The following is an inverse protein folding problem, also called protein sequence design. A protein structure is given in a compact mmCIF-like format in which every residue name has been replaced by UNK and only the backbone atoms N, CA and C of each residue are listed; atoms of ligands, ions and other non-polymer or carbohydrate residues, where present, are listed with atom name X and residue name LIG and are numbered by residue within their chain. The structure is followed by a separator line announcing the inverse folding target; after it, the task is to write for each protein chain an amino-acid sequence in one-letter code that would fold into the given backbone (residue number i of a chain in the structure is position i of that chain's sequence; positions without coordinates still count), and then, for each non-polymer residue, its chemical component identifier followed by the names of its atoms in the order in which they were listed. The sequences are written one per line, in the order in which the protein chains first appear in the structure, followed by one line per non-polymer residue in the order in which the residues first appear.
data_IF_352348792074
#
_entry.id   IF_352348792074
#
_cell.length_a   1.000
_cell.length_b   1.000
_cell.length_c   1.000
_cell.angle_alpha   90.00
_cell.angle_beta   90.00
_cell.angle_gamma   90.00
#
_symmetry.space_group_name_H-M   'P 1'
#
loop_
_entity.id
_entity.type
_entity.pdbx_description
1 polymer ?
#
# COMPACT_ATOMS: atom_id res chain seq x y z
N UNK A 1 25.98 -23.89 11.55
CA UNK A 1 26.42 -23.10 13.07
C UNK A 1 25.31 -22.90 13.92
N UNK A 2 25.36 -22.37 15.03
CA UNK A 2 23.87 -22.69 15.53
C UNK A 2 23.30 -21.16 16.22
N UNK A 3 22.34 -21.19 15.86
CA UNK A 3 21.66 -19.50 16.26
C UNK A 3 20.47 -19.92 17.52
N UNK A 4 20.23 -18.69 18.09
CA UNK A 4 19.52 -18.25 19.06
C UNK A 4 17.91 -18.45 18.88
N UNK A 5 17.32 -18.68 19.08
CA UNK A 5 15.31 -18.53 18.92
C UNK A 5 15.25 -17.02 19.56
N UNK A 6 14.41 -16.10 18.40
CA UNK A 6 14.09 -14.66 19.52
C UNK A 6 13.07 -14.85 20.28
N UNK A 7 12.27 -15.86 20.35
CA UNK A 7 10.99 -15.60 21.25
C UNK A 7 11.83 -16.56 22.07
N UNK A 8 12.43 -17.57 22.76
CA UNK A 8 12.40 -18.12 24.06
C UNK A 8 13.97 -18.53 24.34
N UNK A 9 14.39 -17.91 22.86
CA UNK A 9 16.30 -17.92 23.21
C UNK A 9 16.95 -19.63 23.29
N UNK A 10 15.94 -20.57 22.96
CA UNK A 10 16.21 -21.80 22.23
C UNK A 10 17.91 -21.71 21.45
N UNK A 11 18.84 -22.64 21.80
CA UNK A 11 19.91 -22.95 20.71
C UNK A 11 19.35 -23.85 20.29
N UNK A 12 19.69 -23.64 18.65
CA UNK A 12 19.22 -24.96 17.63
C UNK A 12 20.12 -24.51 16.00
N UNK A 13 20.46 -25.61 15.37
CA UNK A 13 20.59 -25.79 14.13
C UNK A 13 20.43 -24.82 13.19
N UNK A 14 21.15 -23.66 12.25
CA UNK A 14 20.68 -22.83 11.39
C UNK A 14 19.58 -23.31 10.30
N UNK A 15 19.86 -24.79 10.24
CA UNK A 15 18.90 -25.16 9.13
C UNK A 15 17.03 -25.45 9.47
N UNK A 16 17.28 -25.39 10.93
CA UNK A 16 15.79 -26.11 11.50
C UNK A 16 14.75 -24.72 10.96
N UNK A 17 13.88 -25.40 10.88
CA UNK A 17 12.43 -24.40 9.91
C UNK A 17 11.74 -23.72 11.32
N UNK A 18 11.30 -24.78 12.47
CA UNK A 18 11.17 -24.18 13.58
C UNK A 18 11.26 -24.29 15.04
N UNK A 19 11.08 -23.85 15.58
CA UNK A 19 12.11 -23.65 17.27
C UNK A 19 11.71 -25.31 17.88
N UNK A 20 12.62 -25.75 18.21
CA UNK A 20 12.29 -27.81 18.81
C UNK A 20 11.71 -27.06 20.24
N UNK A 21 11.82 -26.01 20.72
CA UNK A 21 11.64 -25.54 22.07
C UNK A 21 10.26 -25.02 22.13
N UNK A 22 9.93 -24.22 21.30
CA UNK A 22 8.70 -23.54 21.47
C UNK A 22 7.75 -23.35 20.65
N UNK A 23 7.99 -24.31 19.86
CA UNK A 23 7.80 -24.33 17.97
C UNK A 23 7.52 -22.57 17.10
N UNK A 24 7.95 -22.05 17.64
CA UNK A 24 8.14 -20.47 17.02
C UNK A 24 8.96 -21.12 15.50
N UNK A 25 8.23 -20.46 14.67
CA UNK A 25 8.73 -20.41 13.19
C UNK A 25 10.00 -19.35 12.78
N UNK A 26 11.28 -20.09 12.86
CA UNK A 26 12.18 -19.52 12.54
C UNK A 26 12.90 -18.99 11.37
N UNK A 27 12.00 -20.00 10.25
CA UNK A 27 12.27 -18.66 8.90
C UNK A 27 11.01 -18.01 8.91
N UNK A 28 11.53 -16.09 9.10
CA UNK A 28 10.42 -15.58 8.17
C UNK A 28 10.05 -17.03 7.16
N UNK A 29 8.57 -16.68 6.77
CA UNK A 29 8.38 -17.39 5.64
C UNK A 29 8.76 -16.51 3.95
N UNK A 30 9.56 -17.37 3.08
CA UNK A 30 10.51 -17.38 2.48
C UNK A 30 9.09 -17.01 1.32
N UNK A 31 8.95 -15.71 1.55
CA UNK A 31 7.87 -15.62 1.16
C UNK A 31 8.13 -15.64 -0.61
N UNK A 32 7.97 -16.82 -0.73
CA UNK A 32 7.62 -17.25 -2.36
C UNK A 32 7.64 -16.16 -3.56
N UNK A 33 8.70 -15.62 -4.18
CA UNK A 33 9.03 -14.60 -4.92
C UNK A 33 8.13 -14.87 -6.41
N UNK A 34 6.86 -14.80 -5.89
CA UNK A 34 6.11 -15.54 -7.31
C UNK A 34 6.38 -13.89 -7.65
N UNK A 35 6.59 -14.72 -9.21
CA UNK A 35 6.08 -13.19 -10.04
C UNK A 35 5.24 -13.29 -11.44
N UNK A 36 4.65 -12.01 -11.62
CA UNK A 36 3.49 -11.99 -12.28
C UNK A 36 4.41 -10.86 -13.74
N UNK A 37 4.60 -11.85 -14.83
CA UNK A 37 4.87 -11.29 -16.44
C UNK A 37 6.79 -11.40 -15.62
N UNK A 38 6.41 -10.02 -15.66
CA UNK A 38 8.56 -9.39 -16.09
C UNK A 38 8.82 -8.74 -14.72
N UNK A 39 7.39 -8.58 -13.26
CA UNK A 39 7.92 -8.87 -12.28
C UNK A 39 7.32 -9.50 -11.23
N UNK A 40 8.09 -9.13 -9.87
CA UNK A 40 7.84 -9.97 -8.85
C UNK A 40 6.47 -9.10 -8.29
N UNK A 41 5.57 -10.10 -7.75
CA UNK A 41 4.19 -9.79 -6.87
C UNK A 41 4.57 -8.23 -7.04
N UNK A 42 5.15 -8.41 -5.10
CA UNK A 42 5.80 -7.11 -4.70
C UNK A 42 5.48 -5.87 -5.55
N UNK A 43 6.95 -6.72 -6.46
CA UNK A 43 7.37 -4.88 -6.91
C UNK A 43 6.49 -4.33 -8.22
N UNK A 44 5.59 -5.64 -8.60
CA UNK A 44 4.25 -5.14 -9.11
C UNK A 44 3.30 -4.34 -8.32
N UNK A 45 3.58 -4.89 -6.99
CA UNK A 45 2.00 -3.95 -6.37
C UNK A 45 2.63 -3.06 -6.07
N UNK A 46 3.83 -2.35 -5.75
CA UNK A 46 4.34 -1.43 -5.08
C UNK A 46 4.25 -0.47 -6.47
N UNK A 47 4.53 -0.83 -8.10
CA UNK A 47 4.74 -0.03 -9.08
C UNK A 47 3.15 0.67 -9.15
N UNK A 48 2.28 -0.12 -9.04
CA UNK A 48 0.92 0.06 -8.78
C UNK A 48 0.46 1.76 -8.18
N UNK A 49 1.35 1.88 -7.20
CA UNK A 49 1.28 3.18 -6.72
C UNK A 49 1.86 4.10 -6.82
N UNK A 50 2.83 4.04 -8.19
CA UNK A 50 3.86 5.32 -8.72
C UNK A 50 2.46 6.18 -9.29
N UNK A 51 1.60 5.83 -10.01
CA UNK A 51 0.30 6.54 -10.34
C UNK A 51 -1.14 6.20 -10.84
N UNK A 52 -1.85 6.40 -10.75
CA UNK A 52 -2.77 5.41 -11.15
C UNK A 52 -2.79 4.63 -12.83
N UNK A 53 -1.98 5.48 -13.25
CA UNK A 53 -1.39 4.99 -14.64
C UNK A 53 -1.03 3.47 -14.79
N UNK A 54 -0.09 3.01 -14.10
CA UNK A 54 0.67 2.18 -13.83
C UNK A 54 -0.67 0.73 -13.20
N UNK A 55 -1.36 1.42 -12.28
CA UNK A 55 -2.82 0.73 -11.89
C UNK A 55 -3.79 0.07 -12.80
N UNK A 56 -3.66 1.07 -13.96
CA UNK A 56 -4.92 0.77 -15.30
C UNK A 56 -4.61 -0.30 -15.64
N UNK A 57 -3.45 0.38 -15.91
CA UNK A 57 -2.34 -0.61 -16.58
C UNK A 57 -2.26 -2.54 -16.55
N UNK A 58 -2.07 -2.44 -15.30
CA UNK A 58 -2.07 -4.11 -14.81
C UNK A 58 -4.08 -4.42 -14.32
N UNK A 59 -4.66 -3.42 -14.71
CA UNK A 59 -5.91 -3.98 -14.57
C UNK A 59 -6.34 -4.28 -15.85
N UNK A 60 -6.15 -4.32 -16.93
CA UNK A 60 -6.22 -4.11 -18.05
C UNK A 60 -5.26 -5.39 -19.24
N UNK A 61 -3.65 -5.78 -18.19
CA UNK A 61 -2.73 -6.01 -19.37
C UNK A 61 -2.63 -7.97 -18.51
N UNK A 62 -3.27 -8.88 -19.53
CA UNK A 62 -2.35 -10.21 -19.06
C UNK A 62 -0.99 -10.13 -18.59
N UNK A 63 -0.21 -10.95 -17.27
CA UNK A 63 -0.69 -11.73 -16.82
C UNK A 63 -1.67 -11.03 -15.51
N UNK A 64 -1.12 -9.85 -15.64
CA UNK A 64 -1.44 -8.91 -13.96
C UNK A 64 -2.84 -8.63 -13.60
N UNK A 65 -3.93 -8.52 -14.80
CA UNK A 65 -5.25 -8.88 -14.55
C UNK A 65 -5.71 -10.09 -14.19
N UNK A 66 -4.93 -11.22 -13.65
CA UNK A 66 -5.42 -12.21 -13.20
C UNK A 66 -4.74 -12.25 -11.60
N UNK A 67 -3.59 -11.41 -11.64
CA UNK A 67 -3.21 -11.82 -10.08
C UNK A 67 -3.95 -10.93 -9.18
N UNK A 68 -4.44 -12.03 -7.98
CA UNK A 68 -5.27 -11.11 -7.08
C UNK A 68 -4.57 -9.89 -6.03
N UNK A 69 -3.05 -10.23 -6.29
CA UNK A 69 -2.42 -9.13 -5.41
C UNK A 69 -2.20 -8.27 -6.16
N UNK A 70 -1.50 -7.90 -7.29
CA UNK A 70 -1.68 -7.10 -8.30
C UNK A 70 -2.59 -6.18 -8.62
N UNK A 71 -3.75 -7.11 -8.58
CA UNK A 71 -5.25 -6.55 -8.75
C UNK A 71 -5.79 -5.53 -7.60
N UNK A 72 -5.35 -6.31 -5.88
CA UNK A 72 -5.74 -5.44 -4.88
C UNK A 72 -5.26 -3.50 -4.35
N UNK A 73 -3.56 -4.17 -4.81
CA UNK A 73 -3.19 -2.55 -5.19
C UNK A 73 -3.13 -2.04 -6.15
N UNK A 74 -3.45 -2.15 -7.66
CA UNK A 74 -3.85 -1.36 -8.50
C UNK A 74 -5.66 -0.53 -8.25
N UNK A 75 -6.43 -1.07 -7.80
CA UNK A 75 -7.86 -0.93 -7.06
C UNK A 75 -7.49 -0.06 -5.90
N UNK A 76 -6.67 -0.28 -5.54
CA UNK A 76 -6.55 0.62 -3.95
C UNK A 76 -6.15 1.79 -4.40
N UNK A 77 -4.74 1.61 -5.32
CA UNK A 77 -4.51 2.81 -5.86
C UNK A 77 -5.41 3.82 -6.57
N UNK A 78 -6.30 3.87 -7.58
CA UNK A 78 -7.12 3.67 -8.41
C UNK A 78 -8.43 4.74 -7.70
N UNK A 79 -8.54 4.19 -6.29
CA UNK A 79 -9.84 4.96 -5.21
C UNK A 79 -8.96 5.83 -4.50
N UNK A 80 -7.48 5.36 -3.96
CA UNK A 80 -7.26 6.64 -3.08
C UNK A 80 -6.93 7.74 -4.10
N UNK A 81 -6.57 7.23 -5.54
CA UNK A 81 -6.71 8.52 -6.81
C UNK A 81 -7.40 9.47 -6.95
N UNK A 82 -9.06 8.39 -6.76
CA UNK A 82 -10.15 9.34 -6.95
C UNK A 82 -10.56 9.88 -5.53
N UNK A 83 -10.20 9.25 -4.56
CA UNK A 83 -10.41 10.10 -2.97
C UNK A 83 -9.53 11.28 -3.14
N UNK A 84 -8.33 11.29 -3.14
CA UNK A 84 -7.55 11.95 -3.43
C UNK A 84 -7.97 13.57 -4.45
N UNK A 85 -8.80 13.23 -5.69
CA UNK A 85 -9.13 14.59 -6.53
C UNK A 85 -10.34 15.01 -5.47
N UNK A 86 -11.55 14.05 -5.09
CA UNK A 86 -12.86 14.53 -4.32
C UNK A 86 -12.25 15.50 -3.12
N UNK A 87 -11.20 15.12 -2.57
CA UNK A 87 -10.01 16.27 -1.06
C UNK A 87 -10.16 17.15 -2.07
N UNK A 88 -9.33 17.57 -3.02
CA UNK A 88 -8.90 18.46 -3.86
C UNK A 88 -9.66 19.35 -3.92
N UNK A 89 -10.96 18.71 -4.43
CA UNK A 89 -12.14 19.89 -4.99
C UNK A 89 -12.79 20.18 -3.78
N UNK A 90 -13.31 19.79 -3.25
CA UNK A 90 -13.32 20.12 -1.58
C UNK A 90 -12.61 21.64 -0.65
N UNK A 91 -11.13 21.13 -0.73
CA UNK A 91 -10.44 21.80 -0.59
C UNK A 91 -10.50 23.50 -0.94
N UNK A 92 -10.51 23.12 -2.41
CA UNK A 92 -10.13 24.44 -3.00
C UNK A 92 -11.93 25.20 -2.96
N UNK A 93 -13.12 24.24 -2.79
CA UNK A 93 -14.77 24.97 -2.26
C UNK A 93 -14.17 25.67 -1.00
N UNK A 94 -13.54 24.94 -0.03
CA UNK A 94 -13.18 26.14 1.47
C UNK A 94 -12.04 27.36 0.88
N UNK A 95 -11.10 27.01 -0.17
CA UNK A 95 -10.49 28.43 -0.01
C UNK A 95 -11.20 29.14 -0.69
N UNK A 96 -12.30 29.27 -1.47
CA UNK A 96 -12.96 29.99 -2.35
C UNK A 96 -14.14 30.61 -1.25
N UNK A 97 -14.29 30.13 -0.24
CA UNK A 97 -15.07 30.94 1.04
C UNK A 97 -14.00 31.72 2.09
N UNK A 98 -12.91 30.85 1.94
CA UNK A 98 -11.97 31.56 2.67
C UNK A 98 -10.97 33.14 1.99
N UNK A 99 -11.47 33.07 0.97
CA UNK A 99 -10.89 34.14 -0.18
C UNK A 99 -11.20 35.64 0.71
N UNK A 100 -12.55 35.85 1.01
CA UNK A 100 -12.65 37.05 1.64
C UNK A 100 -12.19 37.56 3.03
N UNK A 101 -11.37 36.57 3.29
CA UNK A 101 -10.40 37.18 4.49
C UNK A 101 -9.04 37.59 4.10
N UNK A 102 -8.63 38.69 3.65
CA UNK A 102 -7.73 38.66 2.79
C UNK A 102 -6.19 38.47 3.83
N UNK A 103 -5.09 38.25 3.50
CA UNK A 103 -3.92 37.20 4.08
C UNK A 103 -4.27 35.90 4.92
N UNK A 104 -4.96 36.10 6.12
CA UNK A 104 -5.15 34.74 6.98
C UNK A 104 -5.55 33.62 5.90
N UNK A 105 -6.66 34.25 5.62
CA UNK A 105 -7.97 33.06 4.57
C UNK A 105 -6.78 32.35 3.79
N UNK A 106 -6.04 32.75 2.81
CA UNK A 106 -4.83 32.13 2.06
C UNK A 106 -4.23 31.51 3.00
N UNK A 107 -3.78 32.00 3.68
CA UNK A 107 -2.11 31.05 5.08
C UNK A 107 -3.13 29.56 5.09
N UNK A 108 -4.32 30.39 5.85
CA UNK A 108 -4.88 28.78 6.52
C UNK A 108 -5.47 27.96 5.57
N UNK A 109 -5.70 28.05 4.45
CA UNK A 109 -5.94 27.22 2.67
C UNK A 109 -4.38 26.61 2.75
N UNK A 110 -3.71 27.55 2.84
CA UNK A 110 -2.64 26.89 2.14
C UNK A 110 -1.77 25.95 3.66
N UNK A 111 -2.10 25.84 4.47
CA UNK A 111 -1.83 25.36 5.56
C UNK A 111 -2.20 23.88 5.46
N UNK A 112 -3.96 24.28 5.37
CA UNK A 112 -4.26 22.65 5.58
C UNK A 112 -4.24 21.90 4.50
N UNK A 113 -3.85 22.59 3.01
CA UNK A 113 -3.42 21.87 1.84
C UNK A 113 -2.52 21.57 2.34
N UNK A 114 -1.42 21.78 2.91
CA UNK A 114 -0.10 21.30 2.77
C UNK A 114 0.27 20.26 4.01
N UNK A 115 -0.68 20.11 5.35
CA UNK A 115 -1.10 19.00 6.16
C UNK A 115 -1.75 17.64 5.28
N UNK A 116 -2.57 18.40 4.77
CA UNK A 116 -3.00 17.22 3.62
C UNK A 116 -2.59 16.29 2.42
N UNK A 117 -1.70 17.14 1.77
CA UNK A 117 -0.74 16.53 0.84
C UNK A 117 0.11 15.79 1.69
N UNK A 118 0.65 16.38 2.99
CA UNK A 118 1.38 15.67 3.37
C UNK A 118 1.04 14.43 3.61
N UNK A 119 -0.23 14.23 4.75
CA UNK A 119 -1.05 13.18 5.00
C UNK A 119 -0.76 11.91 3.35
N UNK A 120 -1.20 12.44 2.56
CA UNK A 120 -1.38 11.75 1.07
C UNK A 120 0.04 11.45 0.65
N UNK A 121 1.48 11.51 0.94
CA UNK A 121 2.77 11.11 0.71
C UNK A 121 2.84 10.20 1.83
N UNK A 122 2.82 10.19 2.92
CA UNK A 122 3.01 9.48 4.15
C UNK A 122 2.05 8.01 3.41
N UNK A 123 0.75 8.36 3.48
CA UNK A 123 -0.45 6.92 3.21
C UNK A 123 0.80 6.61 2.40
N UNK A 124 0.97 6.91 0.81
CA UNK A 124 1.51 6.35 -0.25
C UNK A 124 2.59 6.00 -0.33
N UNK A 125 3.70 6.45 0.60
CA UNK A 125 5.47 5.87 1.25
C UNK A 125 4.02 4.13 1.60
N UNK A 126 3.90 4.40 2.99
CA UNK A 126 3.35 2.99 3.60
C UNK A 126 2.51 2.19 2.81
N UNK A 127 1.89 2.87 2.12
CA UNK A 127 0.97 1.68 1.07
C UNK A 127 2.17 0.97 0.36
N UNK A 128 3.12 1.49 -0.76
CA UNK A 128 4.28 1.39 -1.14
C UNK A 128 5.06 -0.11 -0.84
N UNK A 129 5.30 0.54 0.73
CA UNK A 129 6.77 -0.67 1.64
C UNK A 129 5.48 -1.56 1.97
N UNK A 130 4.08 -1.43 2.21
CA UNK A 130 3.28 -3.02 2.47
C UNK A 130 3.53 -3.68 1.23
N UNK A 131 3.27 -2.90 -0.06
CA UNK A 131 2.88 -3.80 -0.95
C UNK A 131 4.72 -4.75 -1.60
N UNK A 132 5.93 -3.78 -0.99
CA UNK A 132 6.82 -4.37 -1.47
C UNK A 132 7.24 -5.78 -0.34
N UNK A 133 6.39 -5.38 0.82
CA UNK A 133 6.22 -6.95 1.85
C UNK A 133 4.99 -7.47 1.90
N UNK A 134 4.91 -7.38 0.57
CA UNK A 134 4.02 -8.63 0.17
C UNK A 134 2.71 -8.40 1.34
N UNK A 135 2.30 -7.48 1.07
CA UNK A 135 0.92 -7.50 2.39
C UNK A 135 0.21 -6.30 1.78
N UNK A 136 -1.11 -6.74 1.86
CA UNK A 136 -2.83 -6.17 1.46
C UNK A 136 -3.10 -5.29 2.61
N UNK A 137 -2.09 -4.49 2.62
CA UNK A 137 -2.79 -3.25 3.48
C UNK A 137 -3.99 -2.56 3.35
N UNK A 138 -5.20 -2.82 3.94
CA UNK A 138 -6.40 -2.38 3.73
C UNK A 138 -6.18 -1.20 4.65
N UNK A 139 -6.78 -0.28 3.79
CA UNK A 139 -7.15 1.49 4.37
C UNK A 139 -8.22 1.48 4.26
N UNK A 140 -8.77 1.79 5.89
CA UNK A 140 -10.49 2.00 5.80
C UNK A 140 -10.76 2.43 4.83
N UNK A 141 -12.20 1.42 4.51
CA UNK A 141 -13.14 1.45 3.90
C UNK A 141 -12.86 1.10 1.94
N UNK A 142 -11.35 1.87 1.68
CA UNK A 142 -10.96 1.73 0.14
C UNK A 142 -10.25 0.18 0.33
N UNK A 143 -9.55 -0.13 1.02
CA UNK A 143 -9.00 -1.25 1.27
C UNK A 143 -10.28 -2.41 1.27
N UNK A 144 -11.39 -2.28 1.51
CA UNK A 144 -12.41 -3.31 1.81
C UNK A 144 -13.06 -3.20 0.19
N UNK A 145 -13.40 -2.16 -0.59
CA UNK A 145 -13.19 -1.88 -1.40
C UNK A 145 -12.84 -2.34 -3.03
N UNK A 146 -11.19 -2.76 -2.48
CA UNK A 146 -9.98 -2.83 -3.64
C UNK A 146 -9.92 -4.50 -3.19
N UNK A 147 -10.82 -4.87 -2.21
CA UNK A 147 -10.64 -6.54 -1.79
C UNK A 147 -11.28 -7.09 -2.66
N UNK A 148 -12.93 -6.34 -2.74
CA UNK A 148 -13.81 -6.69 -3.08
C UNK A 148 -13.74 -6.90 -4.74
N UNK A 149 -13.26 -5.68 -5.15
CA UNK A 149 -13.10 -5.67 -6.99
C UNK A 149 -11.72 -7.20 -7.49
N UNK A 150 -10.48 -6.95 -6.25
CA UNK A 150 -9.76 -7.72 -6.53
C UNK A 150 -10.41 -9.25 -6.58
N UNK A 151 -11.26 -9.69 -5.76
CA UNK A 151 -11.67 -10.95 -5.61
C UNK A 151 -12.61 -10.98 -6.67
N UNK A 152 -13.35 -10.00 -7.14
CA UNK A 152 -14.79 -10.28 -8.49
C UNK A 152 -13.48 -10.80 -10.19
N UNK A 153 -13.51 -11.98 -9.79
CA UNK A 153 -13.38 -12.82 -11.04
C UNK A 153 -14.55 -13.60 -11.53
#
# INVERSE_FOLDING_TARGET
MSISCPQCAAQMPDEAVFCPSCGGTMRAPERAQSKVGVFSESIAGALAYFTFVPALVFLLLDPYKKDRFVRFHSFQCIFVWTAAFVMVALLKLVAIILFIIPFLGHLLAYLISMVVGFGFVVMGVVLVVKALQGEMFKLPVIGDMAEKQANAV
#
